data_IF_247457806533
#
_entry.id   IF_247457806533
#
_cell.length_a   1.000
_cell.length_b   1.000
_cell.length_c   1.000
_cell.angle_alpha   90.00
_cell.angle_beta   90.00
_cell.angle_gamma   90.00
#
_symmetry.space_group_name_H-M   'P 1'
#
loop_
_entity.id
_entity.type
_entity.pdbx_description
1 polymer ?
#
# COMPACT_ATOMS: atom_id res chain seq x y z
N UNK A 1 26.58 -32.60 49.40
CA UNK A 1 26.19 -33.76 48.61
C UNK A 1 25.83 -33.43 47.32
N UNK A 2 26.40 -33.90 45.93
CA UNK A 2 27.16 -34.79 45.89
C UNK A 2 27.47 -34.38 44.19
N UNK A 3 28.89 -34.41 43.72
CA UNK A 3 29.84 -34.54 42.71
C UNK A 3 29.24 -33.89 41.30
N UNK A 4 29.98 -33.58 40.71
CA UNK A 4 30.44 -33.70 39.88
C UNK A 4 30.83 -34.76 38.73
N UNK A 5 30.56 -34.13 37.36
CA UNK A 5 30.96 -35.08 36.22
C UNK A 5 31.98 -33.84 35.24
N UNK A 6 33.29 -34.05 35.18
CA UNK A 6 34.00 -33.82 33.84
C UNK A 6 34.75 -34.57 33.12
N UNK A 7 34.19 -34.83 31.96
CA UNK A 7 35.25 -35.67 31.02
C UNK A 7 35.31 -35.29 28.84
N UNK A 8 36.33 -34.94 29.04
CA UNK A 8 36.63 -34.46 27.42
C UNK A 8 36.34 -35.67 26.99
N UNK A 9 36.60 -35.56 25.56
CA UNK A 9 37.41 -36.36 24.35
C UNK A 9 37.55 -35.32 23.13
N UNK A 10 38.47 -35.12 22.92
CA UNK A 10 39.07 -34.72 21.51
C UNK A 10 39.77 -36.03 20.80
N UNK A 11 39.05 -36.18 19.28
CA UNK A 11 40.30 -37.08 18.44
C UNK A 11 39.79 -36.08 16.86
N UNK A 12 40.99 -36.06 16.44
CA UNK A 12 41.38 -35.82 15.08
C UNK A 12 42.02 -36.59 14.28
N UNK A 13 41.45 -36.86 13.03
CA UNK A 13 42.16 -37.94 11.86
C UNK A 13 42.01 -36.74 10.39
N UNK A 14 43.10 -36.55 10.07
CA UNK A 14 43.41 -36.15 8.97
C UNK A 14 43.76 -37.52 7.52
N UNK A 15 43.25 -37.11 6.21
CA UNK A 15 44.19 -37.82 5.57
C UNK A 15 43.49 -39.01 4.66
N UNK A 16 43.12 -38.49 3.63
CA UNK A 16 43.99 -39.14 2.17
C UNK A 16 43.33 -40.76 1.81
N UNK A 17 42.32 -40.43 0.43
CA UNK A 17 42.52 -41.52 -0.84
C UNK A 17 42.25 -40.75 -2.00
N UNK A 18 43.43 -40.93 -3.05
CA UNK A 18 43.35 -39.88 -4.24
C UNK A 18 43.35 -41.43 -4.96
N UNK A 19 42.76 -41.72 -6.26
CA UNK A 19 43.20 -42.18 -7.57
C UNK A 19 41.68 -42.43 -8.47
N UNK A 20 42.26 -42.38 -9.82
CA UNK A 20 42.14 -43.29 -11.18
C UNK A 20 40.56 -43.07 -11.49
N UNK A 21 40.35 -42.01 -12.52
CA UNK A 21 40.10 -42.37 -13.76
C UNK A 21 40.58 -43.17 -14.72
N UNK A 22 39.39 -43.71 -15.91
CA UNK A 22 40.30 -44.24 -16.78
C UNK A 22 38.39 -45.14 -17.53
N UNK A 23 38.41 -43.83 -18.32
CA UNK A 23 37.95 -44.07 -20.14
C UNK A 23 37.35 -45.54 -20.46
N UNK A 24 36.21 -46.03 -21.23
CA UNK A 24 36.15 -46.25 -22.66
C UNK A 24 36.57 -47.79 -22.82
N UNK A 25 35.17 -48.21 -23.81
CA UNK A 25 34.91 -48.74 -25.25
C UNK A 25 34.70 -50.42 -25.27
N UNK A 26 33.45 -50.73 -25.82
CA UNK A 26 33.40 -51.37 -26.51
C UNK A 26 32.79 -53.14 -26.03
N UNK A 27 32.11 -53.97 -26.59
CA UNK A 27 31.64 -54.18 -27.66
C UNK A 27 30.64 -55.22 -27.48
N UNK A 28 29.69 -55.11 -28.50
CA UNK A 28 28.55 -55.58 -29.26
C UNK A 28 28.53 -57.19 -29.17
N UNK A 29 27.09 -57.71 -29.33
CA UNK A 29 26.66 -59.24 -30.14
C UNK A 29 25.62 -59.67 -29.74
N UNK A 30 24.54 -58.97 -30.68
CA UNK A 30 23.58 -59.33 -31.76
C UNK A 30 22.93 -61.02 -31.55
N UNK A 31 22.43 -61.32 -31.50
CA UNK A 31 21.00 -61.14 -32.08
C UNK A 31 19.64 -62.26 -31.86
N UNK A 32 18.51 -61.73 -32.07
CA UNK A 32 17.39 -62.49 -32.86
C UNK A 32 16.18 -62.57 -31.83
N UNK A 33 14.92 -63.16 -32.51
CA UNK A 33 13.91 -62.32 -32.81
C UNK A 33 12.31 -62.72 -32.22
N UNK A 34 11.85 -61.28 -31.41
CA UNK A 34 10.75 -61.87 -30.66
C UNK A 34 9.79 -61.13 -30.68
N UNK A 35 8.87 -61.60 -32.20
CA UNK A 35 7.54 -61.08 -32.34
C UNK A 35 6.66 -60.02 -31.78
N UNK A 36 6.66 -58.72 -32.67
CA UNK A 36 5.74 -57.92 -31.74
C UNK A 36 4.54 -58.48 -31.90
N UNK A 37 3.89 -58.16 -30.82
CA UNK A 37 2.36 -57.28 -29.75
C UNK A 37 2.13 -56.37 -29.61
N UNK A 38 1.61 -55.09 -30.50
CA UNK A 38 1.06 -54.81 -30.22
C UNK A 38 0.56 -54.14 -29.04
N UNK A 39 0.80 -53.95 -27.62
CA UNK A 39 -0.06 -53.10 -26.88
C UNK A 39 0.01 -51.88 -26.39
N UNK A 40 -0.63 -51.26 -27.70
CA UNK A 40 -0.78 -49.38 -27.61
C UNK A 40 -1.92 -49.34 -26.57
N UNK A 41 -1.33 -49.33 -25.14
CA UNK A 41 -1.78 -48.49 -24.34
C UNK A 41 -2.26 -46.72 -24.90
N UNK A 42 -3.53 -46.76 -24.96
CA UNK A 42 -3.80 -45.48 -25.61
C UNK A 42 -3.43 -44.02 -24.76
N UNK A 43 -2.05 -43.80 -25.41
CA UNK A 43 -1.15 -42.84 -24.38
C UNK A 43 -1.91 -41.47 -24.23
N UNK A 44 -2.48 -41.44 -22.98
CA UNK A 44 -3.40 -40.00 -22.55
C UNK A 44 -2.48 -38.91 -23.45
N UNK A 45 -3.16 -38.04 -24.06
CA UNK A 45 -2.32 -36.72 -24.80
C UNK A 45 -2.09 -35.80 -22.95
N UNK A 46 -0.58 -35.56 -23.68
CA UNK A 46 0.16 -34.72 -22.69
C UNK A 46 -1.27 -33.58 -21.95
N UNK A 47 -1.55 -33.61 -20.69
CA UNK A 47 -2.48 -32.87 -20.13
C UNK A 47 -1.82 -30.88 -20.78
N UNK A 48 -2.65 -30.84 -21.64
CA UNK A 48 -2.72 -28.99 -22.20
C UNK A 48 -2.35 -28.36 -21.01
N UNK A 49 -1.06 -28.05 -20.70
CA UNK A 49 -0.39 -27.21 -19.96
C UNK A 49 -0.96 -25.85 -20.68
N UNK A 50 -2.67 -25.34 -20.15
CA UNK A 50 -2.78 -23.70 -20.58
C UNK A 50 -1.64 -22.61 -20.74
N UNK A 51 -2.01 -21.84 -21.78
CA UNK A 51 -0.99 -21.28 -21.53
C UNK A 51 -0.96 -20.48 -20.78
N UNK A 52 0.05 -20.19 -19.88
CA UNK A 52 0.44 -18.95 -18.73
C UNK A 52 -0.46 -18.13 -19.12
N UNK A 53 -1.33 -17.60 -18.06
CA UNK A 53 -2.39 -16.36 -18.09
C UNK A 53 -1.30 -15.26 -18.49
N UNK A 54 -1.24 -14.44 -19.25
CA UNK A 54 -0.54 -12.87 -19.75
C UNK A 54 -0.31 -12.51 -18.00
N UNK A 55 1.01 -12.41 -18.13
CA UNK A 55 1.99 -11.83 -17.24
C UNK A 55 0.94 -10.57 -16.40
N UNK A 56 0.67 -10.43 -14.87
CA UNK A 56 -0.16 -8.95 -14.94
C UNK A 56 0.38 -8.04 -15.30
N UNK A 57 -0.77 -6.81 -15.32
CA UNK A 57 0.11 -5.24 -16.07
C UNK A 57 0.93 -4.93 -14.94
N UNK A 58 0.90 -5.14 -13.85
CA UNK A 58 1.40 -4.94 -12.54
C UNK A 58 2.58 -5.91 -11.45
N UNK A 59 3.54 -5.63 -10.88
CA UNK A 59 4.13 -6.07 -10.29
C UNK A 59 4.03 -6.35 -8.69
N UNK A 60 3.03 -6.16 -8.23
CA UNK A 60 2.71 -6.52 -6.71
C UNK A 60 2.35 -7.51 -6.64
N UNK A 61 2.14 -8.04 -6.10
CA UNK A 61 1.52 -9.74 -5.53
C UNK A 61 0.17 -9.68 -4.84
N UNK A 62 -0.14 -8.63 -3.89
CA UNK A 62 -1.63 -8.44 -3.44
C UNK A 62 -2.07 -7.11 -3.44
N UNK A 63 -3.16 -6.23 -3.08
CA UNK A 63 -3.20 -4.90 -2.82
C UNK A 63 -4.50 -4.98 -1.97
N UNK A 64 -4.82 -4.56 -0.84
CA UNK A 64 -5.44 -4.39 -0.23
C UNK A 64 -5.79 -2.96 0.68
N UNK A 65 -7.01 -1.70 0.51
CA UNK A 65 -7.10 -0.95 1.33
C UNK A 65 -5.91 0.17 1.06
N UNK A 66 -5.47 0.49 -0.89
CA UNK A 66 -4.74 1.16 -0.80
C UNK A 66 -2.89 0.98 -0.41
N UNK A 67 -3.30 -0.19 0.04
CA UNK A 67 -1.42 -1.04 0.65
C UNK A 67 -1.02 -2.39 -0.24
N UNK A 68 0.44 -2.59 -0.95
CA UNK A 68 0.00 -3.43 -2.32
C UNK A 68 1.35 -3.82 -1.50
N UNK A 69 1.17 -5.64 -1.65
CA UNK A 69 2.39 -6.44 -1.22
C UNK A 69 3.45 -6.52 -2.28
N UNK A 70 4.59 -6.85 -2.37
CA UNK A 70 5.63 -7.08 -3.26
C UNK A 70 6.21 -8.83 -2.51
N UNK A 71 6.66 -9.52 -3.59
CA UNK A 71 7.28 -10.59 -3.01
C UNK A 71 8.88 -10.16 -3.19
N UNK A 72 9.54 -10.54 -2.19
CA UNK A 72 11.12 -10.11 -2.50
C UNK A 72 11.90 -11.35 -2.84
N UNK A 73 12.73 -11.17 -3.60
CA UNK A 73 13.75 -12.23 -3.78
C UNK A 73 14.17 -13.40 -2.87
N UNK A 74 14.19 -14.72 -3.40
CA UNK A 74 15.09 -15.40 -2.42
C UNK A 74 16.39 -15.37 -2.94
N UNK A 75 17.15 -15.39 -1.80
CA UNK A 75 18.53 -16.12 -1.92
C UNK A 75 19.21 -16.95 -2.03
N UNK A 76 20.09 -17.13 -2.69
CA UNK A 76 20.59 -18.76 -2.83
C UNK A 76 20.59 -19.30 -2.04
N UNK A 77 21.50 -18.73 -0.57
CA UNK A 77 21.32 -19.55 0.77
C UNK A 77 19.66 -19.85 1.49
N UNK A 78 18.60 -19.15 0.77
CA UNK A 78 17.03 -19.14 1.44
C UNK A 78 16.92 -20.24 0.16
N UNK A 79 17.22 -20.38 -1.20
CA UNK A 79 17.00 -21.97 -1.82
C UNK A 79 17.62 -22.93 -1.50
N UNK A 80 18.78 -22.73 -1.05
CA UNK A 80 19.57 -24.15 -0.31
C UNK A 80 18.79 -24.53 0.97
N UNK A 81 18.10 -23.86 1.67
CA UNK A 81 17.69 -23.80 2.59
C UNK A 81 15.95 -24.62 2.10
N UNK A 82 15.58 -24.69 1.33
CA UNK A 82 14.41 -25.26 0.69
C UNK A 82 13.08 -24.12 1.07
N UNK A 83 13.93 -22.57 1.39
CA UNK A 83 12.90 -21.83 1.53
C UNK A 83 12.15 -21.67 -0.02
N UNK A 84 10.60 -22.01 -0.02
CA UNK A 84 9.66 -21.25 -1.22
C UNK A 84 9.20 -20.12 -1.29
N UNK A 85 9.58 -19.27 -0.50
CA UNK A 85 8.52 -17.76 -0.59
C UNK A 85 9.12 -16.84 0.99
N UNK A 86 9.16 -15.84 0.59
CA UNK A 86 9.13 -14.78 1.65
C UNK A 86 7.81 -14.05 2.07
N UNK A 87 7.94 -13.73 3.35
CA UNK A 87 6.93 -12.60 3.49
C UNK A 87 7.21 -11.28 2.73
N UNK A 88 5.59 -10.83 2.04
CA UNK A 88 5.16 -9.90 1.41
C UNK A 88 6.15 -7.97 2.04
N UNK A 89 6.33 -7.93 1.05
CA UNK A 89 7.00 -6.23 1.83
C UNK A 89 5.63 -5.03 1.05
N UNK A 90 5.08 -4.73 2.36
CA UNK A 90 3.94 -4.12 2.01
C UNK A 90 4.47 -2.18 2.38
N UNK A 91 3.87 -2.02 0.83
CA UNK A 91 3.85 -0.60 0.69
C UNK A 91 2.78 0.23 -0.30
N UNK A 92 2.55 1.18 0.38
CA UNK A 92 1.70 2.65 0.44
C UNK A 92 2.11 3.63 -0.74
N UNK A 93 1.53 3.71 -1.82
CA UNK A 93 1.51 4.73 -2.84
C UNK A 93 1.02 6.18 -2.06
N UNK A 94 1.94 6.78 -2.41
CA UNK A 94 1.69 8.57 -1.54
C UNK A 94 1.26 9.29 -2.41
N UNK A 95 1.79 9.11 -3.50
CA UNK A 95 1.52 10.13 -4.95
C UNK A 95 2.88 10.17 -5.59
N UNK A 96 2.28 11.11 -6.45
CA UNK A 96 3.34 12.21 -7.17
C UNK A 96 3.26 13.78 -6.54
N UNK A 97 4.05 14.06 -5.83
CA UNK A 97 4.67 15.29 -5.50
C UNK A 97 5.75 16.36 -5.67
N UNK A 98 5.74 17.43 -6.28
CA UNK A 98 6.64 17.81 -6.62
C UNK A 98 7.53 17.51 -7.65
N UNK A 99 6.79 16.40 -8.75
CA UNK A 99 7.64 15.63 -9.53
C UNK A 99 8.28 14.51 -9.31
N UNK A 100 8.00 14.13 -7.33
CA UNK A 100 8.95 13.13 -7.26
C UNK A 100 7.90 12.14 -6.48
N UNK A 101 8.01 11.07 -6.99
CA UNK A 101 6.71 9.63 -6.67
C UNK A 101 7.75 9.04 -5.29
N UNK A 102 6.41 9.32 -4.40
CA UNK A 102 6.66 8.73 -2.89
C UNK A 102 5.89 7.59 -2.31
N UNK A 103 7.12 6.81 -2.30
CA UNK A 103 6.97 5.19 -1.39
C UNK A 103 6.95 5.02 0.05
N UNK A 104 5.63 4.58 0.53
CA UNK A 104 5.86 4.27 2.05
C UNK A 104 5.76 3.07 2.09
N UNK A 105 7.16 2.02 2.53
CA UNK A 105 7.45 0.79 2.79
C UNK A 105 6.88 0.66 4.47
N UNK A 106 5.89 -0.29 4.81
CA UNK A 106 5.35 -0.33 6.08
C UNK A 106 5.43 -1.51 6.52
N UNK A 107 5.96 -1.67 8.23
CA UNK A 107 6.30 -2.71 8.66
C UNK A 107 5.02 -3.42 9.47
N UNK A 108 4.62 -4.11 9.19
CA UNK A 108 3.34 -4.62 9.74
C UNK A 108 3.50 -5.12 11.24
N UNK A 109 5.10 -5.81 11.82
CA UNK A 109 4.79 -5.93 13.29
C UNK A 109 5.73 -4.53 13.77
N UNK A 110 5.90 -3.73 13.14
CA UNK A 110 6.52 -2.50 13.82
C UNK A 110 6.07 -1.24 13.32
N UNK A 111 4.86 -0.61 13.28
CA UNK A 111 4.06 0.26 12.40
C UNK A 111 4.93 1.60 12.73
N UNK A 112 6.01 1.84 13.63
CA UNK A 112 6.67 2.75 14.15
C UNK A 112 7.91 3.02 13.16
N UNK A 113 8.02 1.73 12.41
CA UNK A 113 9.88 2.22 11.72
C UNK A 113 8.62 1.95 10.24
N UNK A 114 9.01 3.12 8.98
CA UNK A 114 8.72 2.85 8.13
C UNK A 114 9.61 3.21 6.98
N UNK A 115 9.74 3.14 5.45
CA UNK A 115 10.88 3.44 4.96
C UNK A 115 10.43 4.18 3.63
N UNK A 116 10.74 5.33 4.00
CA UNK A 116 10.20 6.42 2.36
C UNK A 116 10.80 6.71 1.29
N UNK A 117 10.88 5.95 0.29
CA UNK A 117 11.30 5.84 -1.17
C UNK A 117 11.06 7.11 -2.07
N UNK A 118 11.80 7.69 -2.26
CA UNK A 118 11.33 9.46 -3.37
C UNK A 118 12.11 9.03 -4.01
N UNK A 119 11.56 9.19 -5.57
CA UNK A 119 12.29 9.52 -6.78
C UNK A 119 11.55 10.39 -7.94
N UNK A 120 12.43 11.40 -8.82
CA UNK A 120 11.94 11.96 -9.62
C UNK A 120 12.38 11.52 -10.88
N UNK A 121 11.27 11.67 -11.84
CA UNK A 121 11.68 10.58 -13.47
C UNK A 121 12.74 11.06 -14.53
N UNK A 122 13.43 10.41 -14.74
CA UNK A 122 13.38 9.00 -14.99
C UNK A 122 13.92 7.61 -13.63
N UNK A 123 14.50 8.02 -12.35
CA UNK A 123 13.90 7.37 -11.06
C UNK A 123 15.17 6.33 -11.11
N UNK A 124 16.37 6.74 -11.85
CA UNK A 124 17.42 6.03 -11.93
C UNK A 124 17.89 6.10 -10.33
N UNK A 125 17.87 7.01 -9.73
CA UNK A 125 18.43 6.97 -8.39
C UNK A 125 16.70 7.43 -7.25
N UNK A 126 17.04 7.01 -5.92
CA UNK A 126 16.06 7.06 -5.38
C UNK A 126 16.39 7.41 -4.12
N UNK A 127 15.80 8.64 -3.40
CA UNK A 127 16.58 8.87 -1.90
C UNK A 127 15.68 7.68 -1.04
N UNK A 128 15.83 7.03 0.14
CA UNK A 128 15.50 5.90 0.93
C UNK A 128 15.43 6.87 1.91
N UNK A 129 14.48 6.84 2.98
CA UNK A 129 14.97 7.52 4.51
C UNK A 129 14.12 6.42 5.52
N UNK A 130 14.64 6.30 6.75
CA UNK A 130 14.48 5.29 7.14
C UNK A 130 13.38 5.93 8.46
N UNK A 131 12.24 5.82 8.57
CA UNK A 131 11.62 6.60 9.63
C UNK A 131 11.13 6.14 10.91
N UNK A 132 11.75 6.66 11.71
CA UNK A 132 10.49 6.09 13.17
C UNK A 132 9.66 7.18 13.29
N UNK A 133 8.80 7.21 13.64
CA UNK A 133 7.35 8.20 13.73
C UNK A 133 7.55 9.05 12.71
N UNK A 134 7.93 10.53 13.13
CA UNK A 134 8.38 11.40 12.52
C UNK A 134 10.03 11.81 12.06
N UNK A 135 10.90 11.18 12.84
CA UNK A 135 12.44 11.72 12.74
C UNK A 135 12.90 10.41 11.71
N UNK A 136 14.04 11.19 10.83
CA UNK A 136 14.52 10.39 9.30
C UNK A 136 15.56 9.96 11.00
N UNK A 137 15.57 8.69 10.96
CA UNK A 137 16.96 7.69 11.46
C UNK A 137 18.44 7.80 10.45
N UNK A 138 17.86 7.35 9.26
CA UNK A 138 18.86 6.96 8.08
C UNK A 138 18.29 7.96 6.81
N UNK A 139 19.56 8.49 6.23
CA UNK A 139 19.35 8.59 4.68
C UNK A 139 20.04 8.20 3.92
N UNK A 140 20.12 7.25 2.88
CA UNK A 140 20.74 6.74 2.15
C UNK A 140 19.75 6.86 -0.19
N UNK A 141 21.25 7.45 -0.85
CA UNK A 141 20.59 7.29 -1.97
C UNK A 141 20.97 5.64 -2.64
N UNK A 142 19.39 5.32 -3.38
CA UNK A 142 19.72 3.91 -3.75
C UNK A 142 19.62 4.37 -5.28
N UNK A 143 20.19 3.14 -6.29
CA UNK A 143 20.19 2.68 -7.44
C UNK A 143 19.29 1.93 -7.17
N UNK A 144 18.49 2.29 -8.92
CA UNK A 144 16.58 1.75 -8.81
C UNK A 144 17.12 0.96 -10.25
N UNK A 145 16.95 -0.20 -9.96
CA UNK A 145 16.68 -0.75 -10.96
C UNK A 145 15.48 -2.33 -11.38
N UNK A 146 15.43 -2.56 -12.96
CA UNK A 146 14.06 -2.87 -13.14
C UNK A 146 13.65 -3.78 -12.69
N UNK A 147 14.91 -4.97 -12.27
CA UNK A 147 14.75 -6.15 -11.46
C UNK A 147 15.10 -6.13 -9.87
N UNK A 148 14.57 -5.25 -9.38
CA UNK A 148 14.64 -4.87 -8.07
C UNK A 148 13.05 -5.04 -7.46
N UNK A 149 13.61 -4.89 -6.09
CA UNK A 149 11.84 -4.75 -5.85
C UNK A 149 11.15 -3.51 -5.13
N UNK A 150 12.47 -2.53 -4.98
CA UNK A 150 12.12 -1.12 -4.83
C UNK A 150 11.78 -0.62 -7.15
N UNK A 151 12.88 -1.40 -7.74
CA UNK A 151 12.39 -0.78 -9.50
C UNK A 151 10.79 -1.57 -9.15
N UNK A 152 10.53 -2.38 -9.31
CA UNK A 152 8.76 -2.71 -9.75
C UNK A 152 7.84 -2.19 -9.02
N UNK A 153 8.36 -1.49 -7.83
CA UNK A 153 7.34 -0.83 -6.84
C UNK A 153 7.41 0.63 -7.55
N UNK A 154 8.27 1.00 -8.38
CA UNK A 154 8.62 2.46 -9.22
C UNK A 154 7.79 2.45 -9.79
N UNK A 155 7.83 1.03 -11.15
CA UNK A 155 7.63 0.87 -12.08
C UNK A 155 5.90 0.87 -12.23
N UNK A 156 5.24 0.38 -11.10
CA UNK A 156 4.03 0.23 -11.01
C UNK A 156 3.14 1.70 -11.10
N UNK A 157 4.13 2.51 -10.11
CA UNK A 157 3.82 3.65 -9.73
C UNK A 157 3.66 4.44 -11.21
N UNK A 158 5.03 4.33 -11.67
CA UNK A 158 5.07 5.34 -13.21
C UNK A 158 4.48 4.91 -14.39
N UNK A 159 3.74 3.94 -13.95
CA UNK A 159 3.05 3.08 -15.34
C UNK A 159 1.23 3.34 -14.77
N UNK A 160 1.23 4.49 -13.58
CA UNK A 160 -0.11 4.62 -12.95
C UNK A 160 -0.98 3.38 -12.66
N UNK A 161 -0.19 1.91 -12.46
CA UNK A 161 -0.56 0.76 -11.77
C UNK A 161 -1.43 1.30 -9.98
N UNK A 162 -0.80 2.12 -9.52
CA UNK A 162 -0.78 2.24 -8.24
C UNK A 162 -1.94 3.39 -8.06
N UNK A 163 -2.74 3.14 -7.00
CA UNK A 163 -4.04 4.42 -6.07
C UNK A 163 -2.69 4.57 -5.36
N UNK A 164 -2.96 5.84 -5.07
CA UNK A 164 -2.54 6.81 -3.57
C UNK A 164 -3.50 6.24 -2.80
N UNK A 165 -2.58 5.91 -1.65
CA UNK A 165 -3.13 5.78 -0.38
C UNK A 165 -3.87 6.91 0.30
N UNK A 166 -5.18 6.35 0.84
CA UNK A 166 -5.90 7.42 0.89
C UNK A 166 -7.21 8.17 0.01
N UNK A 167 -7.51 7.35 -0.99
CA UNK A 167 -8.59 8.10 -2.03
C UNK A 167 -9.40 7.25 -2.23
N UNK A 168 -9.48 6.04 -1.76
CA UNK A 168 -10.78 5.40 -1.93
C UNK A 168 -12.35 6.17 -1.20
N UNK A 169 -13.22 7.03 -2.02
CA UNK A 169 -14.68 6.33 -1.88
C UNK A 169 -14.90 6.22 -3.16
N UNK A 170 -16.20 4.94 -3.47
CA UNK A 170 -17.70 4.85 -3.86
C UNK A 170 -17.38 4.59 -5.51
N UNK A 171 -17.46 3.32 -5.26
CA UNK A 171 -17.81 1.91 -6.29
C UNK A 171 -18.56 0.75 -5.95
N UNK A 172 -19.64 0.80 -5.20
CA UNK A 172 -20.31 0.37 -4.71
C UNK A 172 -21.78 1.21 -4.35
N UNK A 173 -22.95 0.77 -4.94
CA UNK A 173 -24.22 1.78 -5.01
C UNK A 173 -24.32 2.99 -6.15
N UNK A 174 -24.72 2.23 -7.29
CA UNK A 174 -25.21 3.65 -8.16
C UNK A 174 -25.50 2.34 -9.66
N UNK A 175 -26.17 1.32 -9.26
CA UNK A 175 -27.06 0.45 -10.18
C UNK A 175 -28.44 0.39 -9.67
N UNK A 176 -29.80 0.83 -10.21
CA UNK A 176 -30.90 0.74 -9.46
C UNK A 176 -31.80 1.78 -8.76
N UNK A 177 -31.71 2.85 -9.46
CA UNK A 177 -32.57 4.10 -8.88
C UNK A 177 -32.93 4.90 -10.50
N UNK A 178 -33.64 4.65 -11.81
CA UNK A 178 -34.59 5.44 -12.79
C UNK A 178 -35.66 4.49 -12.94
N UNK A 179 -36.51 4.39 -12.33
CA UNK A 179 -37.93 4.07 -13.07
C UNK A 179 -39.35 4.88 -12.59
N UNK A 180 -39.53 6.24 -13.20
CA UNK A 180 -40.76 6.79 -12.92
C UNK A 180 -41.12 7.65 -14.09
N UNK A 181 -40.97 7.26 -15.54
CA UNK A 181 -42.30 7.45 -16.52
C UNK A 181 -42.64 9.31 -16.66
N UNK A 182 -43.02 9.81 -17.49
CA UNK A 182 -43.53 10.73 -18.41
C UNK A 182 -43.11 10.51 -19.97
N UNK A 183 -44.23 10.74 -21.01
CA UNK A 183 -43.69 10.47 -21.97
C UNK A 183 -43.87 11.69 -22.88
N UNK A 184 -42.71 12.23 -24.36
CA UNK A 184 -42.90 12.56 -25.07
C UNK A 184 -43.03 12.56 -26.29
N UNK A 185 -44.24 12.19 -27.12
CA UNK A 185 -44.16 12.24 -28.44
C UNK A 185 -43.60 13.48 -29.12
N UNK A 186 -42.66 13.20 -30.00
CA UNK A 186 -42.63 13.55 -31.52
C UNK A 186 -41.51 13.59 -32.11
N UNK A 187 -41.24 12.85 -33.20
CA UNK A 187 -40.08 13.33 -34.18
C UNK A 187 -40.28 14.05 -35.42
N UNK A 188 -38.86 14.60 -35.13
CA UNK A 188 -38.88 15.39 -36.71
C UNK A 188 -37.23 15.03 -36.73
N UNK A 189 -36.29 14.71 -37.77
CA UNK A 189 -35.17 14.50 -38.47
C UNK A 189 -34.97 15.73 -39.58
N UNK A 190 -33.80 16.03 -39.97
CA UNK A 190 -32.59 16.54 -39.69
C UNK A 190 -32.00 18.00 -40.11
N UNK A 191 -31.01 18.41 -39.29
CA UNK A 191 -29.87 19.19 -39.64
C UNK A 191 -28.52 18.95 -39.30
N UNK A 192 -27.96 18.83 -39.78
CA UNK A 192 -26.64 18.52 -39.89
C UNK A 192 -25.76 19.65 -39.98
N UNK A 193 -24.90 20.08 -39.25
CA UNK A 193 -23.60 20.80 -39.13
C UNK A 193 -22.87 20.29 -37.96
N UNK A 194 -21.63 20.64 -37.73
CA UNK A 194 -20.54 20.14 -37.57
C UNK A 194 -20.10 19.59 -36.64
N UNK A 195 -18.76 18.20 -36.67
CA UNK A 195 -18.38 18.13 -35.87
C UNK A 195 -17.29 19.03 -35.11
N UNK A 196 -17.63 19.69 -33.96
CA UNK A 196 -16.91 20.42 -33.42
C UNK A 196 -15.81 19.62 -32.13
N UNK A 197 -14.37 19.79 -33.17
CA UNK A 197 -13.33 18.96 -32.24
C UNK A 197 -12.94 19.66 -30.76
N UNK A 198 -13.36 18.55 -29.97
CA UNK A 198 -13.30 18.93 -28.38
C UNK A 198 -11.76 18.61 -28.12
N UNK A 199 -10.96 19.36 -27.65
CA UNK A 199 -10.03 18.70 -27.45
C UNK A 199 -9.78 18.01 -26.14
N UNK A 200 -9.37 17.08 -26.12
CA UNK A 200 -8.80 16.16 -25.34
C UNK A 200 -8.37 16.49 -23.74
N UNK A 201 -9.20 15.87 -22.36
CA UNK A 201 -8.93 15.57 -21.52
C UNK A 201 -7.93 16.51 -20.82
N UNK A 202 -8.82 17.54 -19.64
CA UNK A 202 -8.04 17.99 -18.44
C UNK A 202 -8.69 16.75 -17.97
N UNK A 203 -7.52 15.96 -16.89
CA UNK A 203 -7.98 15.36 -15.53
C UNK A 203 -9.27 15.80 -14.83
N UNK A 204 -10.13 15.06 -14.48
CA UNK A 204 -10.95 16.11 -13.33
C UNK A 204 -10.05 15.93 -12.52
N UNK A 205 -9.93 17.01 -11.66
CA UNK A 205 -9.17 16.72 -10.26
C UNK A 205 -11.37 16.84 -9.61
N UNK A 206 -10.35 15.48 -8.73
CA UNK A 206 -12.15 15.42 -7.61
C UNK A 206 -12.65 16.87 -6.94
N UNK A 207 -13.87 17.08 -6.77
CA UNK A 207 -13.98 18.69 -6.11
C UNK A 207 -13.76 18.62 -4.90
N UNK A 208 -12.80 19.69 -4.30
CA UNK A 208 -12.57 19.50 -2.64
C UNK A 208 -13.94 19.50 -2.20
N UNK A 209 -13.59 18.62 -1.08
CA UNK A 209 -14.76 18.70 -0.39
C UNK A 209 -15.02 20.16 0.61
N UNK A 210 -16.03 20.22 1.21
CA UNK A 210 -17.19 21.34 1.42
C UNK A 210 -16.56 20.73 3.17
N UNK A 211 -15.42 22.21 3.98
CA UNK A 211 -14.88 21.70 5.15
C UNK A 211 -15.28 23.08 6.19
N UNK A 212 -14.99 23.06 7.12
CA UNK A 212 -15.17 23.97 8.73
C UNK A 212 -14.00 24.78 7.93
N UNK A 213 -13.31 24.96 7.48
CA UNK A 213 -12.09 25.87 6.79
C UNK A 213 -12.19 25.98 5.40
N UNK A 214 -11.38 26.98 4.62
CA UNK A 214 -10.82 27.22 2.76
C UNK A 214 -10.12 26.05 2.77
N UNK A 215 -10.39 24.98 2.11
CA UNK A 215 -9.77 23.78 1.32
C UNK A 215 -8.48 24.94 0.34
N UNK A 216 -8.76 26.03 -0.49
CA UNK A 216 -7.81 26.73 -1.19
C UNK A 216 -6.98 26.81 -0.74
N UNK A 217 -6.77 27.28 0.69
CA UNK A 217 -5.90 27.32 2.03
C UNK A 217 -4.69 26.34 2.69
N UNK A 218 -5.58 25.09 2.43
CA UNK A 218 -4.56 23.85 3.04
C UNK A 218 -3.12 23.85 3.05
N UNK A 219 -2.67 24.11 3.82
CA UNK A 219 -1.14 23.94 3.92
C UNK A 219 -0.28 22.82 4.90
N UNK A 220 -1.52 21.58 5.74
CA UNK A 220 -0.65 20.66 6.22
C UNK A 220 -1.23 19.04 5.61
N UNK A 221 -1.05 18.35 5.91
CA UNK A 221 -1.39 16.96 5.13
C UNK A 221 -2.36 16.94 5.89
N UNK A 222 -3.12 17.26 7.22
CA UNK A 222 -4.24 16.73 7.55
C UNK A 222 -5.17 17.64 7.09
N UNK A 223 -4.94 18.81 6.29
CA UNK A 223 -5.89 19.69 5.80
C UNK A 223 -5.98 19.28 4.64
N UNK A 224 -5.03 19.06 3.53
CA UNK A 224 -5.52 18.14 2.62
C UNK A 224 -6.07 17.25 2.53
N UNK A 225 -5.54 16.11 3.44
CA UNK A 225 -6.61 14.65 3.96
C UNK A 225 -8.19 14.91 3.96
N UNK A 226 -8.38 16.17 4.72
CA UNK A 226 -9.87 16.37 5.00
C UNK A 226 -10.37 16.69 4.04
N UNK A 227 -9.89 17.85 3.04
CA UNK A 227 -10.14 18.46 1.71
C UNK A 227 -10.38 17.53 0.49
N UNK A 228 -9.88 16.06 0.83
CA UNK A 228 -9.85 15.24 -0.17
C UNK A 228 -10.63 13.56 -0.11
N UNK A 229 -11.15 13.78 1.50
CA UNK A 229 -11.98 12.63 2.13
C UNK A 229 -13.27 13.09 2.70
N UNK A 230 -14.31 12.49 1.94
CA UNK A 230 -15.63 13.15 2.17
C UNK A 230 -16.04 13.07 3.81
N UNK A 231 -15.55 11.42 4.63
CA UNK A 231 -16.04 10.51 6.17
C UNK A 231 -15.28 11.46 6.79
N UNK A 232 -13.92 12.44 6.40
CA UNK A 232 -13.04 13.37 7.08
C UNK A 232 -13.83 14.62 7.15
N UNK A 233 -14.45 15.35 6.11
CA UNK A 233 -14.87 16.42 5.68
C UNK A 233 -15.92 16.47 6.54
N UNK A 234 -16.53 15.70 6.79
CA UNK A 234 -18.26 15.27 7.39
C UNK A 234 -17.27 15.40 8.81
N UNK A 235 -16.66 14.58 9.01
CA UNK A 235 -16.11 14.82 11.04
C UNK A 235 -15.76 16.12 11.19
N UNK A 236 -15.06 16.84 10.15
CA UNK A 236 -14.85 18.49 10.54
C UNK A 236 -15.69 19.89 10.68
N UNK A 237 -16.85 19.05 9.93
CA UNK A 237 -17.70 19.91 9.69
C UNK A 237 -18.84 19.80 11.00
N UNK A 238 -18.96 18.20 11.60
CA UNK A 238 -19.64 18.01 12.61
C UNK A 238 -18.13 18.51 14.13
N UNK A 239 -17.33 18.53 13.74
CA UNK A 239 -16.62 18.91 15.12
C UNK A 239 -16.90 20.26 15.12
N UNK A 240 -16.45 21.24 13.82
CA UNK A 240 -16.49 22.70 13.92
C UNK A 240 -18.51 23.28 14.36
N UNK A 241 -19.07 22.40 14.45
CA UNK A 241 -20.36 22.44 15.39
C UNK A 241 -20.62 21.88 16.68
N UNK A 242 -20.02 21.06 16.90
CA UNK A 242 -19.61 20.84 18.63
C UNK A 242 -18.45 21.72 19.46
N UNK A 243 -17.70 22.00 18.50
CA UNK A 243 -16.57 23.20 19.30
C UNK A 243 -17.83 24.79 19.45
N UNK A 244 -18.56 25.44 18.30
CA UNK A 244 -19.42 26.09 18.76
C UNK A 244 -20.05 25.89 20.47
N UNK A 245 -20.79 24.86 20.06
CA UNK A 245 -21.15 24.54 21.43
C UNK A 245 -20.84 24.72 23.04
N UNK A 246 -19.31 24.03 22.78
CA UNK A 246 -18.87 24.02 23.93
C UNK A 246 -17.79 24.82 24.60
N UNK A 247 -17.85 25.72 23.16
CA UNK A 247 -17.13 27.39 23.45
C UNK A 247 -18.21 28.36 24.35
N UNK A 248 -19.68 28.06 23.70
CA UNK A 248 -20.87 29.02 23.78
C UNK A 248 -20.84 28.02 25.89
N UNK A 249 -20.76 27.05 26.04
CA UNK A 249 -20.83 26.86 27.52
C UNK A 249 -20.38 26.56 28.73
N UNK A 250 -18.83 27.16 27.96
CA UNK A 250 -17.48 26.47 28.49
C UNK A 250 -17.25 27.72 29.61
N UNK A 251 -17.48 27.80 30.68
CA UNK A 251 -17.21 28.70 32.26
C UNK A 251 -15.46 29.26 31.40
N UNK A 252 -14.62 28.90 31.60
CA UNK A 252 -13.04 29.61 31.59
C UNK A 252 -12.97 29.22 30.37
N UNK A 253 -12.84 29.74 29.39
CA UNK A 253 -12.32 30.56 27.98
C UNK A 253 -11.26 30.29 27.83
N UNK A 254 -10.03 30.80 28.26
CA UNK A 254 -9.23 30.64 28.14
C UNK A 254 -8.28 29.39 28.19
N UNK A 255 -8.61 29.04 29.57
CA UNK A 255 -8.09 27.48 29.23
C UNK A 255 -8.68 26.75 28.27
N UNK A 256 -9.90 26.97 27.94
CA UNK A 256 -10.84 26.52 26.42
C UNK A 256 -9.99 26.62 25.35
N UNK A 257 -9.56 27.86 24.74
CA UNK A 257 -8.96 27.81 23.94
C UNK A 257 -6.96 27.29 24.15
N UNK A 258 -6.51 26.67 25.12
CA UNK A 258 -5.38 26.66 25.10
C UNK A 258 -5.40 25.14 24.98
N UNK A 259 -6.80 24.53 25.90
CA UNK A 259 -6.85 23.33 25.46
C UNK A 259 -6.96 22.80 23.75
N UNK A 260 -7.82 23.91 22.91
CA UNK A 260 -8.25 23.34 22.09
C UNK A 260 -7.13 23.66 20.80
N UNK A 261 -6.34 24.39 21.92
CA UNK A 261 -5.13 24.57 20.56
C UNK A 261 -4.29 23.43 20.80
N UNK A 262 -3.94 22.88 21.88
CA UNK A 262 -2.97 22.00 22.47
C UNK A 262 -3.71 20.67 21.35
N UNK A 263 -4.87 20.24 21.12
CA UNK A 263 -5.10 19.33 20.45
C UNK A 263 -5.15 19.72 19.00
N UNK A 264 -5.36 20.60 18.58
CA UNK A 264 -5.13 21.28 17.08
C UNK A 264 -3.86 21.03 16.36
N UNK A 265 -2.86 21.73 17.32
CA UNK A 265 -1.06 21.35 17.37
C UNK A 265 -0.84 20.04 17.41
N UNK A 266 -0.96 19.03 17.86
CA UNK A 266 -1.40 17.95 18.11
C UNK A 266 -2.04 17.06 17.09
N UNK A 267 -3.25 17.53 16.49
CA UNK A 267 -3.38 17.10 15.13
C UNK A 267 -2.34 17.39 13.74
N UNK A 268 -1.88 18.27 13.65
CA UNK A 268 -0.85 19.18 12.51
C UNK A 268 0.13 18.05 12.76
N UNK A 269 0.78 18.11 14.12
CA UNK A 269 2.08 17.22 14.56
C UNK A 269 2.05 16.41 14.07
N UNK A 270 0.91 14.75 14.53
CA UNK A 270 1.31 13.40 14.50
C UNK A 270 0.33 12.79 13.48
N UNK A 271 -0.87 13.44 12.85
CA UNK A 271 -1.55 12.51 11.60
C UNK A 271 -1.15 13.01 10.14
N UNK A 272 -0.92 11.89 9.55
CA UNK A 272 -0.81 11.76 8.34
C UNK A 272 -1.29 11.02 7.27
N UNK A 273 -2.43 10.05 8.24
CA UNK A 273 -3.17 9.39 7.57
C UNK A 273 -4.60 9.64 7.92
N UNK A 274 -5.58 8.89 7.40
CA UNK A 274 -7.20 8.59 7.81
C UNK A 274 -7.63 8.27 9.02
N UNK A 275 -6.90 7.16 9.51
CA UNK A 275 -6.96 6.23 10.56
C UNK A 275 -6.69 7.51 11.88
N UNK A 276 -5.50 8.09 11.82
CA UNK A 276 -5.62 9.03 13.20
C UNK A 276 -6.05 10.37 12.85
N UNK A 277 -6.59 10.67 11.50
CA UNK A 277 -7.60 11.88 11.93
C UNK A 277 -8.83 11.40 12.57
N UNK A 278 -9.39 10.32 11.99
CA UNK A 278 -10.53 9.46 11.99
C UNK A 278 -11.10 9.48 14.00
N UNK A 279 -9.99 8.91 14.26
CA UNK A 279 -9.43 8.43 15.54
C UNK A 279 -9.08 9.86 16.89
N UNK A 280 -8.36 11.09 16.12
CA UNK A 280 -8.50 11.96 16.64
C UNK A 280 -9.62 13.00 16.84
N UNK A 281 -10.78 12.97 16.01
CA UNK A 281 -12.01 13.59 15.39
C UNK A 281 -12.78 12.75 16.31
N UNK A 282 -13.07 11.47 16.50
CA UNK A 282 -13.92 10.68 17.38
C UNK A 282 -13.45 10.85 19.10
N UNK A 283 -12.42 11.21 19.01
CA UNK A 283 -11.57 11.46 20.72
C UNK A 283 -11.99 13.26 21.16
N UNK A 284 -11.72 14.00 19.57
CA UNK A 284 -12.22 15.14 19.79
C UNK A 284 -13.51 15.99 20.17
N UNK A 285 -14.32 15.06 19.31
CA UNK A 285 -15.49 15.01 19.33
C UNK A 285 -16.52 14.75 21.00
N UNK A 286 -16.00 13.38 21.16
CA UNK A 286 -16.37 13.20 22.75
C UNK A 286 -15.75 14.07 23.57
N UNK A 287 -14.66 15.03 23.82
CA UNK A 287 -14.20 15.27 24.88
C UNK A 287 -14.70 17.10 24.68
N UNK A 288 -15.37 17.46 23.43
CA UNK A 288 -16.13 18.45 23.36
C UNK A 288 -17.39 18.55 23.83
N UNK A 289 -18.09 17.46 23.44
CA UNK A 289 -19.43 17.30 23.50
C UNK A 289 -19.20 16.96 25.39
N UNK A 290 -18.56 16.58 26.03
CA UNK A 290 -18.55 16.58 27.34
C UNK A 290 -18.37 17.78 28.01
N UNK A 291 -17.15 18.65 27.18
CA UNK A 291 -16.86 20.31 27.99
C UNK A 291 -18.44 21.19 27.39
N UNK A 292 -19.35 20.63 26.58
CA UNK A 292 -20.58 21.63 26.26
C UNK A 292 -21.61 21.24 27.36
N UNK A 293 -21.77 19.78 27.54
CA UNK A 293 -22.91 19.91 28.54
C UNK A 293 -22.34 19.72 30.20
N UNK A 294 -21.45 20.48 30.28
CA UNK A 294 -20.90 20.61 31.66
C UNK A 294 -20.46 21.83 32.19
N UNK A 295 -19.76 22.56 31.28
CA UNK A 295 -18.62 23.93 30.94
C UNK A 295 -17.77 23.45 31.63
N UNK A 296 -16.90 22.38 31.92
CA UNK A 296 -16.17 22.04 32.14
C UNK A 296 -15.08 21.62 31.43
N UNK A 297 -13.88 22.69 31.37
CA UNK A 297 -12.43 22.20 30.54
C UNK A 297 -11.77 21.46 31.07
N UNK A 298 -11.91 20.93 31.90
CA UNK A 298 -10.99 19.73 32.99
C UNK A 298 -11.45 18.18 32.81
N UNK A 299 -12.62 17.96 31.97
CA UNK A 299 -13.63 16.78 31.49
C UNK A 299 -12.68 15.75 30.90
N UNK A 300 -12.25 14.95 31.24
CA UNK A 300 -11.51 13.44 31.09
C UNK A 300 -12.51 12.67 30.11
N UNK A 301 -11.53 12.16 28.50
CA UNK A 301 -12.50 11.31 28.53
C UNK A 301 -12.17 9.73 29.08
N UNK A 302 -13.02 9.53 29.89
CA UNK A 302 -12.93 7.90 30.52
C UNK A 302 -13.70 6.85 29.65
#
# INVERSE_FOLDING_TARGET
MKHIAILLLVAAIVAGCDSKQSNTSAQSSATSPGTSSDNSTPQQPPPVVAPAPPPPSHNYAMSQDGTYGYEPALSEDDVRAGKATKALVMMRYVGLRDGSYILLLVDEDNPNISNRITCSAPCNFAKSQTMAGDSILKTETVRVVPNSLIGAMIEDAMSGQLTPYGQHTSTLTQSQQSAATAPSTQANLPVAQPVATQPASDAAASPLQQTSFDCAKAKSIPEFLICHDPDLAASDRDLAATYQQAKDAVIDKAAFVERTRKQWNFREKNCRDKDCLTSWYAYQKRVLTKIAQTGDVNVQDN
#
